data_IF_086430851748
#
_entry.id   IF_086430851748
#
_cell.length_a   1.000
_cell.length_b   1.000
_cell.length_c   1.000
_cell.angle_alpha   90.00
_cell.angle_beta   90.00
_cell.angle_gamma   90.00
#
_symmetry.space_group_name_H-M   'P 1'
#
loop_
_entity.id
_entity.type
_entity.pdbx_description
1 polymer ?
#
# COMPACT_ATOMS: atom_id res chain seq x y z
N UNK A 1 -1.59 1.38 -14.51
CA UNK A 1 0.14 0.92 -14.03
C UNK A 1 1.34 1.70 -13.56
N UNK A 2 1.60 2.64 -13.91
CA UNK A 2 2.18 3.33 -13.41
C UNK A 2 2.05 5.04 -12.01
N UNK A 3 0.23 4.56 -12.34
CA UNK A 3 -0.51 5.29 -11.66
C UNK A 3 -0.15 6.03 -10.19
N UNK A 4 1.15 5.18 -9.68
CA UNK A 4 1.42 5.11 -8.33
C UNK A 4 2.85 6.28 -8.28
N UNK A 5 3.24 6.50 -9.45
CA UNK A 5 4.54 7.26 -10.06
C UNK A 5 3.63 8.49 -10.02
N UNK A 6 2.55 8.96 -11.05
CA UNK A 6 2.18 9.88 -11.19
C UNK A 6 1.49 10.72 -9.65
N UNK A 7 0.99 9.79 -8.28
CA UNK A 7 0.51 10.43 -7.25
C UNK A 7 1.69 10.17 -6.20
N UNK A 8 3.19 9.54 -6.48
CA UNK A 8 3.96 10.48 -5.79
C UNK A 8 4.52 11.42 -5.79
N UNK A 9 4.71 12.08 -7.29
CA UNK A 9 4.83 13.50 -7.79
C UNK A 9 4.23 14.35 -7.39
N UNK A 10 2.84 14.05 -7.78
CA UNK A 10 1.95 15.21 -6.97
C UNK A 10 2.19 15.21 -5.37
N UNK A 11 1.89 14.14 -4.61
CA UNK A 11 2.26 14.40 -3.34
C UNK A 11 3.38 15.07 -2.72
N UNK A 12 4.75 14.71 -3.36
CA UNK A 12 5.81 15.50 -3.09
C UNK A 12 5.42 17.21 -4.00
N UNK A 13 5.19 17.66 -4.49
CA UNK A 13 4.70 18.83 -5.15
C UNK A 13 3.76 19.22 -4.13
N UNK A 14 3.14 18.62 -3.01
CA UNK A 14 2.07 19.10 -2.66
C UNK A 14 2.87 18.93 -1.31
N UNK A 15 3.80 18.45 -0.97
CA UNK A 15 4.46 18.22 0.52
C UNK A 15 5.10 19.75 0.86
N UNK A 16 5.57 20.35 0.29
CA UNK A 16 6.20 21.86 1.08
C UNK A 16 4.41 22.62 1.91
N UNK A 17 3.60 22.50 0.63
CA UNK A 17 2.36 23.29 1.26
C UNK A 17 1.84 22.41 2.88
N UNK A 18 1.83 21.10 2.45
CA UNK A 18 1.05 20.36 3.64
C UNK A 18 2.30 20.19 4.85
N UNK A 19 3.29 20.01 4.71
CA UNK A 19 4.33 20.43 5.72
C UNK A 19 3.76 21.82 6.61
N UNK A 20 3.27 22.90 5.92
CA UNK A 20 3.42 23.84 6.83
C UNK A 20 1.68 24.26 7.15
N UNK A 21 1.22 23.33 6.66
CA UNK A 21 -0.43 23.35 7.44
C UNK A 21 -0.25 22.28 8.19
N UNK A 22 0.85 21.39 8.18
CA UNK A 22 0.43 20.09 9.70
C UNK A 22 1.87 20.83 10.50
N UNK A 23 2.24 21.60 10.57
CA UNK A 23 3.25 22.71 11.66
C UNK A 23 2.46 23.74 12.37
N UNK A 24 1.13 24.40 12.02
CA UNK A 24 0.64 25.23 11.83
C UNK A 24 -1.08 24.90 12.73
N UNK A 25 -1.66 24.03 12.06
CA UNK A 25 -2.79 23.26 12.21
C UNK A 25 -2.92 22.91 13.93
N UNK A 26 -3.95 23.67 14.45
CA UNK A 26 -4.86 22.88 16.07
C UNK A 26 -5.28 21.80 15.49
N UNK A 27 -4.63 21.21 16.76
CA UNK A 27 -4.93 19.15 16.55
C UNK A 27 -6.50 18.93 16.56
N UNK A 28 -7.22 19.75 17.22
CA UNK A 28 -8.59 19.62 17.19
C UNK A 28 -9.31 19.36 15.77
N UNK A 29 -8.67 20.84 15.24
CA UNK A 29 -9.18 21.41 13.60
C UNK A 29 -8.28 20.07 12.49
N UNK A 30 -7.60 19.56 12.77
CA UNK A 30 -6.62 18.45 11.96
C UNK A 30 -7.62 17.24 12.26
N UNK A 31 -8.02 16.71 13.48
CA UNK A 31 -8.82 15.74 13.77
C UNK A 31 -10.46 15.71 13.21
N UNK A 32 -10.63 16.76 13.18
CA UNK A 32 -12.07 16.94 12.34
C UNK A 32 -12.12 17.12 10.73
N UNK A 33 -10.83 17.21 10.40
CA UNK A 33 -10.76 17.13 8.73
C UNK A 33 -9.92 15.50 8.80
N UNK A 34 -9.42 15.17 9.53
CA UNK A 34 -9.31 13.24 8.83
C UNK A 34 -10.89 12.57 9.48
N UNK A 35 -11.39 13.12 9.85
CA UNK A 35 -12.96 12.73 10.61
C UNK A 35 -13.73 12.71 9.39
N UNK A 36 -13.61 13.91 8.71
CA UNK A 36 -14.58 14.04 7.72
C UNK A 36 -14.08 13.53 6.00
N UNK A 37 -12.54 13.07 6.58
CA UNK A 37 -11.90 12.50 5.30
C UNK A 37 -12.28 11.09 5.12
N UNK A 38 -12.34 10.40 6.71
CA UNK A 38 -12.84 8.67 6.78
C UNK A 38 -14.00 8.79 6.59
N UNK A 39 -14.99 9.83 6.58
CA UNK A 39 -16.47 9.42 6.74
C UNK A 39 -16.82 9.77 4.68
N UNK A 40 -16.07 10.25 4.17
CA UNK A 40 -15.91 10.61 2.27
C UNK A 40 -15.68 9.46 2.09
N UNK A 41 -14.20 8.46 2.61
CA UNK A 41 -13.77 7.38 2.06
C UNK A 41 -14.21 5.94 2.16
N UNK A 42 -14.37 6.36 3.77
CA UNK A 42 -14.64 4.66 4.37
C UNK A 42 -16.47 5.08 4.38
N UNK A 43 -16.93 5.77 4.85
CA UNK A 43 -18.42 5.67 5.76
C UNK A 43 -19.50 5.91 4.52
N UNK A 44 -19.06 6.75 2.84
CA UNK A 44 -19.86 6.79 1.69
C UNK A 44 -20.25 5.71 1.10
N UNK A 45 -19.02 5.35 0.68
CA UNK A 45 -18.81 3.97 -0.32
C UNK A 45 -19.92 2.72 1.01
N UNK A 46 -19.71 2.57 2.32
CA UNK A 46 -20.10 1.76 2.85
C UNK A 46 -21.93 1.85 2.54
N UNK A 47 -22.16 3.30 2.61
CA UNK A 47 -23.85 3.50 2.72
C UNK A 47 -24.42 3.22 1.59
N UNK A 48 -23.44 3.37 0.12
CA UNK A 48 -24.28 2.82 -0.70
C UNK A 48 -24.28 1.33 -1.32
N UNK A 49 -23.75 0.61 -0.35
CA UNK A 49 -24.30 -1.23 -0.16
C UNK A 49 -25.26 -1.23 0.14
N UNK A 50 -25.87 -0.24 1.49
CA UNK A 50 -27.16 -1.11 1.88
C UNK A 50 -28.27 -0.04 1.81
N UNK A 51 -27.99 1.12 0.62
CA UNK A 51 -29.13 2.14 0.01
C UNK A 51 -28.91 2.14 -1.46
N UNK A 52 -30.04 2.06 -2.15
CA UNK A 52 -30.09 2.96 -3.27
C UNK A 52 -29.73 4.41 -3.55
N UNK A 53 -29.36 4.70 -2.42
CA UNK A 53 -29.00 6.32 -2.29
C UNK A 53 -27.58 6.32 -2.72
N UNK A 54 -26.76 6.70 -4.34
CA UNK A 54 -25.80 6.76 -4.24
C UNK A 54 -25.72 8.36 -3.67
N UNK A 55 -24.94 8.63 -2.94
CA UNK A 55 -24.51 10.35 -2.37
C UNK A 55 -22.97 10.19 -3.48
N UNK A 56 -23.33 11.67 -3.94
CA UNK A 56 -22.33 11.52 -4.87
C UNK A 56 -21.07 12.11 -4.14
N UNK A 57 -19.43 11.11 -4.91
CA UNK A 57 -18.62 11.25 -3.54
C UNK A 57 -17.95 12.82 -4.01
N UNK A 58 -18.01 13.53 -5.06
CA UNK A 58 -17.70 15.07 -5.16
C UNK A 58 -18.20 15.73 -4.11
N UNK A 59 -19.26 15.56 -2.73
CA UNK A 59 -19.80 15.94 -1.61
C UNK A 59 -18.68 16.12 -1.33
N UNK A 60 -17.58 15.01 -0.85
CA UNK A 60 -16.42 15.14 -0.38
C UNK A 60 -14.91 15.30 -1.06
N UNK A 61 -15.04 16.98 -1.07
CA UNK A 61 -13.83 17.41 -2.12
C UNK A 61 -12.50 16.75 -1.58
N UNK A 62 -12.32 16.82 -0.05
CA UNK A 62 -11.07 15.82 0.85
C UNK A 62 -10.99 14.31 0.45
N UNK A 63 -10.83 13.71 -0.66
CA UNK A 63 -11.19 12.28 -1.05
C UNK A 63 -9.72 11.86 -1.37
N UNK A 64 -9.60 10.14 -1.07
CA UNK A 64 -8.22 9.67 -2.12
C UNK A 64 -6.81 9.54 -1.33
N UNK A 65 -5.53 9.76 -1.73
CA UNK A 65 -4.39 9.58 -1.17
C UNK A 65 -3.98 10.66 -0.65
N UNK A 66 -4.55 11.93 -0.31
CA UNK A 66 -4.02 13.01 0.56
C UNK A 66 -4.44 13.33 1.75
N UNK A 67 -5.39 12.06 2.26
CA UNK A 67 -6.16 12.57 3.57
C UNK A 67 -5.36 11.19 4.32
N UNK A 68 -4.87 10.10 3.40
CA UNK A 68 -3.92 9.09 4.01
C UNK A 68 -2.59 9.54 4.10
N UNK A 69 -2.07 10.31 3.45
CA UNK A 69 -0.64 10.92 3.62
C UNK A 69 -1.13 11.72 4.87
N UNK A 70 -1.85 12.74 5.24
CA UNK A 70 -2.14 13.63 6.21
C UNK A 70 -2.42 13.02 7.94
N UNK A 71 -2.68 11.33 7.27
CA UNK A 71 -3.22 10.18 8.69
C UNK A 71 -1.96 9.98 8.87
N UNK A 72 -0.81 9.03 8.27
CA UNK A 72 0.21 8.78 8.53
C UNK A 72 0.95 10.39 9.32
N UNK A 73 1.02 11.69 8.99
CA UNK A 73 1.77 12.73 9.91
C UNK A 73 0.82 12.61 11.12
N UNK A 74 -0.63 12.27 11.36
CA UNK A 74 -1.08 12.77 12.29
C UNK A 74 -0.67 11.53 13.30
N UNK A 75 -0.72 10.32 13.13
CA UNK A 75 -0.18 8.97 13.59
C UNK A 75 1.19 9.09 14.10
N UNK A 76 2.01 9.37 13.89
CA UNK A 76 3.23 9.83 14.49
C UNK A 76 3.24 10.43 15.31
N UNK A 77 2.10 11.54 16.05
CA UNK A 77 2.30 12.49 16.80
C UNK A 77 1.75 11.44 17.88
N UNK A 78 0.87 10.57 17.83
CA UNK A 78 0.21 9.84 18.69
C UNK A 78 1.32 8.46 19.41
N UNK A 79 0.83 8.60 20.51
CA UNK A 79 1.12 7.26 21.05
C UNK A 79 0.60 6.00 21.38
N UNK A 80 0.36 5.22 20.33
CA UNK A 80 -0.13 3.96 21.04
C UNK A 80 0.67 2.87 21.52
N UNK A 81 -0.43 1.80 22.00
CA UNK A 81 0.71 0.06 22.67
C UNK A 81 0.75 -0.11 21.37
N UNK A 82 1.59 -1.15 21.24
CA UNK A 82 2.01 -1.65 20.28
C UNK A 82 0.71 -3.01 20.29
N UNK A 83 -0.12 -3.53 21.61
CA UNK A 83 -0.43 -4.84 21.58
C UNK A 83 -2.05 -3.99 20.82
N UNK A 84 -2.36 -2.31 20.45
CA UNK A 84 -3.63 -2.51 20.06
C UNK A 84 -3.54 -2.82 18.46
N UNK A 85 -1.96 -1.94 17.88
CA UNK A 85 -1.68 -1.69 16.44
C UNK A 85 -1.44 -3.21 16.24
N UNK A 86 -1.33 -4.42 17.04
CA UNK A 86 -1.27 -5.77 16.16
C UNK A 86 -2.85 -6.23 16.22
N UNK A 87 -3.74 -6.03 16.90
CA UNK A 87 -5.09 -6.64 17.54
C UNK A 87 -5.48 -5.30 16.10
N UNK A 88 -5.52 -4.13 15.63
CA UNK A 88 -5.92 -3.06 14.86
C UNK A 88 -5.51 -3.98 13.77
N UNK A 89 -4.34 -4.19 13.35
CA UNK A 89 -3.94 -5.06 11.55
C UNK A 89 -4.46 -6.22 11.74
N UNK A 90 -4.61 -7.36 12.80
CA UNK A 90 -5.45 -8.76 12.57
C UNK A 90 -6.98 -8.03 12.17
N UNK A 91 -7.49 -7.63 12.78
CA UNK A 91 -9.19 -7.10 12.35
C UNK A 91 -9.42 -6.78 11.38
N UNK A 92 -8.31 -5.78 11.03
CA UNK A 92 -8.34 -5.02 9.43
C UNK A 92 -8.50 -6.11 8.43
N UNK A 93 -7.51 -6.85 8.23
CA UNK A 93 -7.35 -7.95 7.72
C UNK A 93 -8.80 -8.91 7.78
N UNK A 94 -9.08 -9.89 9.03
CA UNK A 94 -9.83 -10.60 9.36
C UNK A 94 -11.01 -9.86 8.90
N UNK A 95 -11.08 -8.44 8.37
CA UNK A 95 -12.75 -8.39 8.49
C UNK A 95 -12.56 -7.63 7.25
N UNK A 96 -11.35 -7.69 6.26
CA UNK A 96 -11.53 -7.69 4.72
C UNK A 96 -11.64 -8.62 4.07
N UNK A 97 -10.95 -10.32 4.35
CA UNK A 97 -10.73 -11.76 4.01
C UNK A 97 -12.68 -12.08 4.84
N UNK A 98 -13.16 -11.96 5.32
CA UNK A 98 -14.46 -11.90 6.14
C UNK A 98 -15.97 -11.03 4.86
N UNK A 99 -15.53 -10.05 5.57
CA UNK A 99 -16.29 -8.90 4.63
C UNK A 99 -16.46 -9.24 2.92
N UNK A 100 -15.22 -9.49 2.69
CA UNK A 100 -15.06 -10.01 0.82
C UNK A 100 -16.24 -11.43 0.74
N UNK A 101 -15.46 -12.04 1.62
CA UNK A 101 -16.66 -13.86 1.26
C UNK A 101 -17.92 -13.96 1.34
N UNK A 102 -18.30 -12.89 2.73
CA UNK A 102 -19.57 -12.97 2.91
C UNK A 102 -20.57 -11.47 1.42
N UNK A 103 -19.83 -10.56 1.21
CA UNK A 103 -20.24 -9.60 0.07
C UNK A 103 -20.91 -10.61 -1.07
N UNK A 104 -19.33 -11.35 -1.44
CA UNK A 104 -19.47 -11.97 -2.63
C UNK A 104 -20.45 -13.31 -3.18
N UNK A 105 -20.64 -13.93 -1.39
CA UNK A 105 -21.63 -15.36 -1.69
C UNK A 105 -23.07 -14.37 -1.35
N UNK A 106 -22.94 -13.03 -1.07
CA UNK A 106 -24.38 -12.64 -0.52
C UNK A 106 -25.15 -11.72 -1.60
N UNK A 107 -24.13 -11.00 -2.49
CA UNK A 107 -24.48 -9.94 -3.42
C UNK A 107 -23.71 -9.92 -4.80
N UNK A 108 -22.61 -11.03 -4.83
CA UNK A 108 -22.32 -11.60 -6.18
C UNK A 108 -20.88 -10.83 -6.45
N UNK A 109 -20.53 -11.92 -7.43
CA UNK A 109 -18.67 -10.86 -7.73
C UNK A 109 -18.41 -9.51 -7.84
N UNK A 110 -19.29 -8.88 -8.39
CA UNK A 110 -19.47 -7.35 -8.46
C UNK A 110 -18.87 -6.86 -7.75
N UNK A 111 -19.12 -7.17 -6.36
CA UNK A 111 -18.67 -6.49 -5.52
C UNK A 111 -17.55 -7.06 -4.72
N UNK A 112 -16.61 -8.31 -5.46
CA UNK A 112 -15.27 -8.31 -4.07
C UNK A 112 -14.07 -7.77 -4.11
N UNK A 113 -14.10 -6.37 -5.14
CA UNK A 113 -13.17 -5.40 -4.74
C UNK A 113 -13.67 -4.58 -3.44
N UNK A 114 -14.77 -4.16 -2.70
CA UNK A 114 -15.06 -3.34 -1.93
C UNK A 114 -14.58 -3.31 -1.03
N UNK A 115 -14.03 -4.58 0.06
CA UNK A 115 -13.59 -4.12 1.24
C UNK A 115 -11.31 -4.51 1.13
N UNK A 116 -11.52 -4.80 -0.46
CA UNK A 116 -9.99 -4.89 -0.68
C UNK A 116 -9.70 -3.38 -0.69
N UNK A 117 -10.43 -2.80 -1.37
CA UNK A 117 -10.05 -1.20 -1.68
C UNK A 117 -9.32 -0.57 -0.18
N UNK A 118 -8.43 -0.26 -1.03
CA UNK A 118 -8.03 0.63 -0.25
C UNK A 118 -8.40 2.11 0.45
N UNK A 119 -9.16 2.37 -0.25
CA UNK A 119 -10.11 3.03 0.81
C UNK A 119 -11.34 2.82 1.49
N UNK A 120 -11.06 1.53 1.53
CA UNK A 120 -12.42 0.30 2.80
C UNK A 120 -11.88 0.89 4.06
N UNK A 121 -13.31 1.03 4.68
CA UNK A 121 -12.53 1.19 6.61
C UNK A 121 -11.66 0.22 7.04
N UNK A 122 -11.64 -1.39 6.51
CA UNK A 122 -10.84 -2.30 6.74
C UNK A 122 -9.39 -2.18 6.56
N UNK A 123 -9.24 -1.53 5.57
CA UNK A 123 -8.32 -1.48 4.82
C UNK A 123 -6.88 -0.01 5.32
N UNK A 124 -7.71 0.85 5.55
CA UNK A 124 -7.34 1.94 6.60
C UNK A 124 -6.90 1.63 7.44
N UNK A 125 -7.75 1.32 8.51
CA UNK A 125 -7.40 0.57 9.74
C UNK A 125 -6.27 -0.15 9.63
N UNK A 126 -5.63 -1.89 8.96
CA UNK A 126 -5.14 -2.22 8.47
C UNK A 126 -3.72 -1.28 8.49
N UNK A 127 -3.63 -0.25 7.51
CA UNK A 127 -2.73 -0.06 6.98
C UNK A 127 -2.00 1.33 7.90
N UNK A 128 -2.70 1.92 8.84
CA UNK A 128 -2.46 2.63 9.66
C UNK A 128 -1.42 1.97 10.65
N UNK A 129 -2.16 1.25 11.40
CA UNK A 129 -1.55 -0.10 12.00
C UNK A 129 -0.32 -0.59 11.72
N UNK A 130 0.06 -1.21 10.47
CA UNK A 130 1.15 -1.65 10.03
C UNK A 130 2.13 -0.38 10.31
N UNK A 131 2.00 0.92 9.27
CA UNK A 131 2.60 1.92 9.16
C UNK A 131 2.98 2.08 10.34
N UNK A 132 2.14 2.47 11.89
CA UNK A 132 2.84 2.74 12.81
C UNK A 132 3.74 1.76 13.53
N UNK A 133 3.50 0.40 13.48
CA UNK A 133 4.57 -0.81 14.14
C UNK A 133 6.01 -0.42 12.93
N UNK A 134 5.90 -0.30 11.52
CA UNK A 134 6.83 -0.34 10.65
C UNK A 134 7.75 0.87 10.82
N UNK A 135 6.83 2.29 11.78
CA UNK A 135 7.47 3.33 12.03
C UNK A 135 8.27 2.95 13.25
N UNK A 136 7.66 2.59 14.43
CA UNK A 136 8.96 1.99 15.31
C UNK A 136 10.04 1.59 15.08
N UNK A 137 10.01 0.80 14.31
CA UNK A 137 11.73 -0.37 14.31
C UNK A 137 12.50 0.98 13.40
N UNK A 138 13.54 1.01 14.38
CA UNK A 138 14.86 1.47 14.54
C UNK A 138 15.57 0.60 13.46
N UNK A 139 16.45 1.38 12.31
CA UNK A 139 16.89 0.48 11.55
C UNK A 139 18.52 0.23 12.14
N UNK A 140 18.88 0.95 12.68
CA UNK A 140 20.64 0.50 13.59
C UNK A 140 20.13 -0.69 14.11
N UNK A 141 19.18 -0.75 15.30
CA UNK A 141 18.71 -1.58 15.78
C UNK A 141 18.34 -3.44 15.05
N UNK A 142 18.12 -3.14 13.70
CA UNK A 142 18.21 -3.97 12.88
C UNK A 142 19.17 -4.48 12.31
N UNK A 143 20.16 -3.76 11.97
CA UNK A 143 21.37 -4.06 11.55
C UNK A 143 22.25 -4.49 12.73
N UNK A 144 21.87 -4.21 13.92
CA UNK A 144 22.75 -4.90 15.09
C UNK A 144 22.73 -6.39 15.41
N UNK A 145 21.16 -6.56 15.27
CA UNK A 145 20.57 -7.80 15.12
C UNK A 145 20.71 -8.56 14.08
N UNK A 146 20.75 -8.72 13.18
CA UNK A 146 20.39 -9.06 12.18
C UNK A 146 21.11 -8.58 10.72
N UNK A 147 22.79 -8.58 10.47
CA UNK A 147 23.69 -7.95 9.47
C UNK A 147 23.11 -8.45 8.33
N UNK A 148 23.23 -9.38 8.11
CA UNK A 148 22.78 -10.05 6.51
C UNK A 148 21.52 -10.05 6.24
N UNK A 149 20.39 -9.84 6.94
CA UNK A 149 18.70 -9.09 6.48
C UNK A 149 18.77 -7.74 6.43
N UNK A 150 19.73 -7.34 7.26
CA UNK A 150 19.78 -5.69 6.83
C UNK A 150 20.08 -5.57 5.51
N UNK A 151 21.57 -5.93 5.54
CA UNK A 151 21.92 -5.86 3.86
C UNK A 151 20.69 -5.96 2.59
N UNK A 152 20.32 -7.02 2.85
CA UNK A 152 19.49 -7.67 1.67
C UNK A 152 18.21 -6.85 1.33
N UNK A 153 17.71 -6.43 2.89
CA UNK A 153 16.30 -5.29 2.77
C UNK A 153 17.19 -3.97 2.45
N UNK A 154 18.37 -3.25 2.73
CA UNK A 154 19.11 -1.96 2.05
C UNK A 154 19.26 -2.21 0.37
N UNK A 155 19.28 -3.49 0.21
CA UNK A 155 19.83 -3.55 -1.73
C UNK A 155 18.19 -3.69 -2.32
N UNK A 156 17.70 -4.47 -1.25
CA UNK A 156 16.03 -4.23 -2.23
C UNK A 156 15.87 -2.54 -1.88
N UNK A 157 15.68 -2.47 -0.92
CA UNK A 157 15.12 -0.82 -1.09
C UNK A 157 15.39 0.29 -1.59
N UNK A 158 16.98 0.23 -2.20
CA UNK A 158 17.73 1.05 -3.12
C UNK A 158 17.47 0.45 -4.66
N UNK A 159 16.95 -0.61 -4.65
CA UNK A 159 16.06 -0.63 -6.10
C UNK A 159 14.54 -0.71 -6.59
N UNK A 160 14.06 -0.24 -5.55
CA UNK A 160 12.58 -0.36 -4.64
C UNK A 160 11.98 0.53 -6.55
N UNK A 161 12.49 1.49 -6.91
CA UNK A 161 11.89 2.44 -7.57
C UNK A 161 12.09 1.77 -9.22
N UNK A 162 13.70 1.06 -10.15
CA UNK A 162 13.50 0.26 -10.91
C UNK A 162 13.17 -1.18 -10.83
N UNK A 163 12.97 -1.48 -9.73
CA UNK A 163 11.89 -3.06 -9.27
C UNK A 163 10.69 -2.51 -9.88
N UNK A 164 9.98 -1.55 -9.50
CA UNK A 164 8.34 -1.16 -9.39
C UNK A 164 8.88 -0.94 -10.79
N UNK A 165 9.56 -0.25 -11.88
CA UNK A 165 9.06 -0.08 -13.41
C UNK A 165 9.28 -1.64 -14.25
N UNK A 166 10.13 -2.63 -13.76
CA UNK A 166 10.23 -3.69 -14.71
C UNK A 166 9.63 -4.34 -14.65
N UNK A 167 9.05 -4.79 -12.63
CA UNK A 167 8.16 -6.20 -12.64
C UNK A 167 7.11 -6.33 -13.42
N UNK A 168 6.20 -4.97 -13.86
CA UNK A 168 5.11 -5.70 -14.95
C UNK A 168 5.65 -6.02 -16.21
N UNK A 169 6.69 -5.89 -16.78
CA UNK A 169 7.05 -6.47 -17.77
C UNK A 169 7.46 -8.05 -17.39
N UNK A 170 8.17 -8.43 -16.23
CA UNK A 170 8.60 -9.78 -15.61
C UNK A 170 7.33 -10.62 -15.33
N UNK A 171 6.27 -10.01 -15.16
CA UNK A 171 5.48 -10.86 -14.32
C UNK A 171 4.36 -11.05 -15.79
N UNK A 172 4.57 -10.42 -16.75
CA UNK A 172 3.95 -10.74 -17.31
C UNK A 172 4.07 -11.59 -18.51
N UNK A 173 5.58 -12.07 -18.52
CA UNK A 173 6.65 -12.77 -19.08
C UNK A 173 6.48 -13.93 -18.58
N UNK A 174 6.70 -14.23 -17.14
CA UNK A 174 5.98 -15.16 -15.94
C UNK A 174 4.87 -16.30 -16.23
N UNK A 175 3.45 -14.72 -16.52
CA UNK A 175 2.20 -15.28 -16.64
C UNK A 175 1.80 -15.78 -18.13
N UNK A 176 2.73 -15.81 -19.18
CA UNK A 176 2.54 -15.65 -20.53
C UNK A 176 3.42 -16.84 -20.68
N UNK A 177 4.30 -17.30 -20.11
CA UNK A 177 5.29 -18.49 -20.26
C UNK A 177 6.33 -18.40 -20.76
N UNK A 178 7.09 -17.01 -21.02
CA UNK A 178 8.07 -16.93 -21.82
C UNK A 178 9.48 -17.72 -21.56
N UNK A 179 9.82 -18.10 -20.61
CA UNK A 179 10.86 -18.69 -19.90
C UNK A 179 10.51 -20.62 -19.68
N UNK A 180 9.41 -20.60 -20.94
CA UNK A 180 9.41 -22.36 -20.65
C UNK A 180 8.79 -23.07 -19.60
N UNK A 181 8.17 -22.13 -18.66
CA UNK A 181 6.73 -22.22 -17.72
C UNK A 181 5.92 -21.63 -17.48
N UNK A 182 4.72 -21.92 -16.87
CA UNK A 182 3.66 -20.77 -16.69
C UNK A 182 3.53 -21.14 -15.38
N UNK A 183 3.33 -19.73 -14.98
CA UNK A 183 2.64 -19.14 -13.39
C UNK A 183 1.49 -18.38 -13.52
N UNK A 184 0.30 -18.84 -13.24
CA UNK A 184 -1.02 -18.39 -13.36
C UNK A 184 -2.12 -19.39 -12.39
N UNK A 185 -2.64 -18.34 -12.06
CA UNK A 185 -3.93 -18.25 -11.04
C UNK A 185 -5.09 -19.20 -11.34
N UNK A 186 -4.85 -20.32 -12.71
CA UNK A 186 -5.52 -21.11 -13.37
C UNK A 186 -4.85 -22.54 -12.58
N UNK A 187 -3.49 -22.69 -12.79
CA UNK A 187 -3.09 -24.28 -12.14
C UNK A 187 -2.39 -24.16 -10.89
N UNK A 188 -1.93 -23.34 -10.43
CA UNK A 188 -1.92 -23.31 -8.83
C UNK A 188 -2.69 -23.04 -7.78
N UNK A 189 -2.49 -23.42 -6.76
CA UNK A 189 -3.45 -22.62 -5.66
C UNK A 189 -2.91 -20.82 -5.08
N UNK A 190 -3.75 -20.25 -4.80
CA UNK A 190 -3.67 -19.21 -4.90
C UNK A 190 -2.29 -18.73 -3.65
N UNK A 191 -2.64 -19.50 -2.79
CA UNK A 191 -1.65 -19.15 -1.77
C UNK A 191 -0.53 -19.57 -2.07
N UNK A 192 0.14 -20.51 -2.73
CA UNK A 192 1.34 -20.98 -2.89
C UNK A 192 1.66 -20.13 -3.97
N UNK A 193 0.85 -19.59 -4.96
CA UNK A 193 1.11 -18.81 -6.41
C UNK A 193 1.78 -17.56 -6.02
N UNK A 194 0.65 -16.77 -5.53
CA UNK A 194 1.10 -15.04 -4.84
C UNK A 194 2.25 -15.19 -4.52
N UNK A 195 3.05 -16.24 -3.55
CA UNK A 195 4.62 -15.82 -2.78
C UNK A 195 5.11 -15.87 -3.97
N UNK A 196 5.32 -17.27 -4.39
CA UNK A 196 5.86 -17.95 -5.60
C UNK A 196 6.29 -16.90 -6.66
N UNK A 197 4.96 -16.10 -7.29
CA UNK A 197 5.03 -15.45 -8.72
C UNK A 197 5.92 -14.06 -8.28
N UNK A 198 5.65 -13.69 -6.72
CA UNK A 198 6.29 -12.38 -5.98
C UNK A 198 7.76 -12.49 -5.95
N UNK A 199 8.04 -13.48 -5.77
CA UNK A 199 9.66 -13.85 -4.92
C UNK A 199 10.12 -14.16 -5.64
N UNK A 200 9.68 -14.86 -7.74
CA UNK A 200 10.34 -14.95 -8.60
C UNK A 200 10.16 -13.61 -9.25
N UNK A 201 9.48 -13.11 -9.63
CA UNK A 201 9.52 -11.54 -9.73
C UNK A 201 10.39 -10.81 -9.19
N UNK A 202 10.31 -10.77 -8.54
CA UNK A 202 11.82 -9.83 -7.39
C UNK A 202 12.60 -10.26 -7.93
N UNK A 203 13.15 -11.43 -7.74
CA UNK A 203 14.26 -12.33 -8.24
C UNK A 203 14.84 -11.62 -9.31
N UNK A 204 14.56 -12.17 -10.09
CA UNK A 204 14.63 -11.71 -11.61
C UNK A 204 14.36 -10.36 -11.53
N UNK A 205 13.84 -9.16 -11.83
CA UNK A 205 14.05 -7.93 -11.36
C UNK A 205 15.46 -7.56 -10.69
N UNK A 206 16.03 -8.22 -9.93
CA UNK A 206 16.84 -7.90 -9.33
C UNK A 206 18.39 -8.30 -9.94
N UNK A 207 18.06 -9.36 -10.51
CA UNK A 207 18.63 -10.20 -11.68
C UNK A 207 18.82 -9.63 -12.81
N UNK A 208 18.16 -8.80 -13.36
CA UNK A 208 18.49 -7.54 -14.45
C UNK A 208 18.77 -6.16 -13.80
N UNK A 209 18.40 -6.07 -12.84
CA UNK A 209 18.69 -4.18 -12.58
C UNK A 209 20.70 -4.11 -11.99
N UNK A 210 20.54 -5.08 -11.28
CA UNK A 210 22.30 -5.26 -10.24
C UNK A 210 22.82 -5.28 -11.83
N UNK A 211 23.13 -5.99 -12.52
CA UNK A 211 23.97 -5.95 -14.25
C UNK A 211 24.10 -4.54 -14.78
N UNK A 212 22.87 -4.12 -14.79
CA UNK A 212 22.42 -3.13 -15.77
C UNK A 212 22.89 -1.45 -15.03
N UNK A 213 22.79 -1.59 -13.78
CA UNK A 213 23.55 -0.63 -13.04
C UNK A 213 25.32 -0.56 -13.12
N UNK A 214 25.60 -1.75 -13.58
CA UNK A 214 27.29 -1.70 -13.76
C UNK A 214 27.59 -0.77 -15.14
N UNK A 215 26.68 -0.68 -16.03
CA UNK A 215 26.77 0.05 -17.10
C UNK A 215 26.26 2.10 -16.97
N UNK A 216 27.91 2.87 -17.09
CA UNK A 216 27.38 4.53 -16.84
C UNK A 216 26.39 4.90 -17.17
N UNK A 217 26.18 4.62 -18.25
CA UNK A 217 24.89 5.56 -18.77
C UNK A 217 23.78 4.97 -18.01
N UNK A 218 23.25 3.70 -17.91
CA UNK A 218 22.09 3.26 -17.27
C UNK A 218 21.95 3.68 -15.82
N UNK A 219 23.33 3.83 -15.38
CA UNK A 219 22.99 4.10 -14.14
C UNK A 219 22.30 5.46 -13.60
N UNK A 220 22.92 6.30 -13.99
CA UNK A 220 22.37 7.76 -14.56
C UNK A 220 21.06 7.72 -14.60
N UNK A 221 20.16 6.75 -14.96
CA UNK A 221 18.98 6.88 -15.44
C UNK A 221 17.65 6.17 -14.03
N UNK A 222 18.53 5.21 -13.60
CA UNK A 222 17.87 3.92 -12.67
C UNK A 222 18.08 4.13 -11.26
N UNK A 223 19.47 4.94 -10.72
CA UNK A 223 19.51 5.68 -10.07
C UNK A 223 21.12 4.71 -9.46
#
# INVERSE_FOLDING_TARGET
HFWFFYLLVGLYLLTPVLRVLVAYINRKIFLFFLLLWFLGTAVVPLLSLFSEYRLNSNVFIVTGWLGYFLMGAYSLKVRVRSVFLYVLLVLGLLSTMIGTYIIVGTIGERYSQFFYDAFSFSMIGASVALFLLLSAVSPDKLEERFPRLSRVLSLISQNTIPVYLFHMMVLEALQKGFFGFQISLATINPILEVPLITSATLLICLAVILPLKKVPFMKKIIG
#
